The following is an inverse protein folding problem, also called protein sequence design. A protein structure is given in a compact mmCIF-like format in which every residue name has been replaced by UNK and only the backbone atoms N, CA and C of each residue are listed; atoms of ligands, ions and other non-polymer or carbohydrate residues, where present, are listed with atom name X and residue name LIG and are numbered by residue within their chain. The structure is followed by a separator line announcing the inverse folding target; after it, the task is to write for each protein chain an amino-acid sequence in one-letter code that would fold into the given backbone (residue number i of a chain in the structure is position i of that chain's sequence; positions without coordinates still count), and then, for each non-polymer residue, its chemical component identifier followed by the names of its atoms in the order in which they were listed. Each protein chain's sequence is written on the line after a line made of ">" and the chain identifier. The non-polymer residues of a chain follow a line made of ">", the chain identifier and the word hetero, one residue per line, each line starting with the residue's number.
data_IF_147839552789
#
_entry.id   IF_147839552789
#
_cell.length_a   1.000
_cell.length_b   1.000
_cell.length_c   1.000
_cell.angle_alpha   90.00
_cell.angle_beta   90.00
_cell.angle_gamma   90.00
#
_symmetry.space_group_name_H-M   'P 1'
#
loop_
_entity.id
_entity.type
_entity.pdbx_description
1 polymer ?
#
# COMPACT_ATOMS: atom_id res chain seq x y z
N UNK A 1 -17.84 16.12 25.06
CA UNK A 1 -18.07 15.27 24.63
C UNK A 1 -18.54 15.77 23.26
N UNK A 2 -17.60 14.74 22.15
CA UNK A 2 -18.08 15.15 20.80
C UNK A 2 -19.27 14.91 20.55
N UNK A 3 -19.99 15.43 19.28
CA UNK A 3 -20.90 15.73 19.18
C UNK A 3 -21.36 14.18 18.48
N UNK A 4 -22.41 13.61 17.87
CA UNK A 4 -22.99 12.59 16.90
C UNK A 4 -22.62 12.69 15.47
N UNK A 5 -22.56 14.03 15.09
CA UNK A 5 -21.93 15.01 14.02
C UNK A 5 -20.74 14.16 13.41
N UNK A 6 -19.82 14.34 14.73
CA UNK A 6 -18.18 14.28 14.00
C UNK A 6 -18.20 13.25 14.66
N UNK A 7 -18.64 12.39 14.78
CA UNK A 7 -18.32 10.79 14.58
C UNK A 7 -18.79 10.07 13.15
N UNK A 8 -19.95 10.62 12.60
CA UNK A 8 -20.05 9.85 11.56
C UNK A 8 -18.92 10.83 9.77
N UNK A 9 -18.89 11.86 10.48
CA UNK A 9 -17.80 12.61 9.31
C UNK A 9 -16.41 12.04 9.60
N UNK A 10 -16.11 11.25 10.82
CA UNK A 10 -15.03 10.49 11.00
C UNK A 10 -14.75 9.49 10.19
N UNK A 11 -16.30 8.38 10.37
CA UNK A 11 -16.09 7.18 9.86
C UNK A 11 -16.49 6.90 8.53
N UNK A 12 -17.02 8.33 7.48
CA UNK A 12 -16.79 8.39 6.22
C UNK A 12 -15.72 8.51 5.58
N UNK A 13 -14.87 9.43 6.49
CA UNK A 13 -13.44 9.79 6.01
C UNK A 13 -12.20 8.48 6.05
N UNK A 14 -12.86 7.86 7.07
CA UNK A 14 -11.88 6.15 7.07
C UNK A 14 -12.54 5.31 6.38
N UNK A 15 -13.54 5.52 6.06
CA UNK A 15 -13.51 4.60 4.83
C UNK A 15 -13.16 4.66 3.22
N UNK A 16 -13.02 6.21 2.96
CA UNK A 16 -12.60 6.61 2.24
C UNK A 16 -10.96 6.43 2.33
N UNK A 17 -10.40 7.01 3.43
CA UNK A 17 -9.13 6.19 3.25
C UNK A 17 -8.53 4.88 3.20
N UNK A 18 -9.34 4.25 4.04
CA UNK A 18 -9.37 2.58 3.60
C UNK A 18 -9.21 2.12 2.12
N UNK A 19 -10.29 2.47 1.35
CA UNK A 19 -10.01 2.56 -0.31
C UNK A 19 -8.67 2.61 -1.01
N UNK A 20 -8.26 4.03 -0.72
CA UNK A 20 -7.00 4.20 -1.24
C UNK A 20 -5.52 3.51 -0.28
N UNK A 21 -5.77 2.87 0.48
CA UNK A 21 -4.53 2.38 1.21
C UNK A 21 -4.77 0.98 0.57
N UNK A 22 -5.87 0.61 0.24
CA UNK A 22 -6.30 -1.15 -0.43
C UNK A 22 -5.64 -0.86 -2.15
N UNK A 23 -5.98 0.37 -2.74
CA UNK A 23 -5.25 0.67 -4.07
C UNK A 23 -4.11 0.97 -4.28
N UNK A 24 -3.69 0.89 -3.27
CA UNK A 24 -1.89 1.66 -3.06
C UNK A 24 -1.29 -0.55 -2.89
N UNK A 25 -2.15 -1.37 -2.52
CA UNK A 25 -1.44 -2.51 -1.85
C UNK A 25 -1.82 -3.21 -3.15
N UNK A 26 -2.74 -2.90 -3.66
CA UNK A 26 -2.95 -3.85 -5.20
C UNK A 26 -2.32 -3.40 -6.30
N UNK A 27 -1.80 -1.80 -6.07
CA UNK A 27 -0.41 -1.57 -6.55
C UNK A 27 0.95 -1.88 -7.01
N UNK A 28 1.59 -2.06 -5.30
CA UNK A 28 2.27 -2.77 -4.91
C UNK A 28 2.26 -4.33 -5.07
N UNK A 29 1.39 -5.69 -4.62
CA UNK A 29 1.57 -6.56 -5.87
C UNK A 29 1.45 -6.65 -7.23
N UNK A 30 0.92 -5.58 -8.00
CA UNK A 30 0.96 -5.51 -9.56
C UNK A 30 2.01 -5.64 -10.04
N UNK A 31 3.18 -4.79 -9.28
CA UNK A 31 4.75 -4.60 -9.68
C UNK A 31 5.92 -5.51 -9.12
N UNK A 32 5.64 -6.01 -7.86
CA UNK A 32 5.79 -7.37 -7.42
C UNK A 32 5.91 -8.57 -8.33
N UNK A 33 4.48 -8.84 -8.88
CA UNK A 33 4.11 -9.23 -10.23
C UNK A 33 5.20 -9.55 -11.21
N UNK A 34 5.04 -8.21 -11.75
CA UNK A 34 6.06 -7.58 -12.94
C UNK A 34 7.51 -7.81 -12.57
N UNK A 35 7.90 -7.78 -11.55
CA UNK A 35 9.02 -8.36 -11.31
C UNK A 35 9.37 -9.50 -10.85
N UNK A 36 8.40 -10.59 -11.48
CA UNK A 36 8.89 -11.80 -11.64
C UNK A 36 8.63 -12.89 -10.01
N UNK A 37 7.62 -11.98 -9.09
CA UNK A 37 7.74 -12.68 -7.84
C UNK A 37 5.98 -12.86 -8.05
N UNK A 38 6.00 -14.16 -8.06
CA UNK A 38 4.15 -14.71 -7.64
C UNK A 38 3.45 -14.96 -6.43
N UNK A 39 4.49 -15.05 -5.50
CA UNK A 39 4.32 -14.84 -4.15
C UNK A 39 4.73 -13.72 -3.11
N UNK A 40 3.98 -13.35 -2.27
CA UNK A 40 4.93 -12.21 -1.70
C UNK A 40 5.75 -12.54 -0.62
N UNK A 41 5.45 -13.78 -0.16
CA UNK A 41 6.71 -13.91 1.23
C UNK A 41 8.18 -14.32 0.29
N UNK A 42 7.88 -15.32 -0.46
CA UNK A 42 9.15 -14.84 -1.87
C UNK A 42 9.81 -13.39 -2.09
N UNK A 43 8.99 -12.64 -2.02
CA UNK A 43 9.47 -11.21 -2.18
C UNK A 43 10.16 -10.54 -0.91
N UNK A 44 9.55 -10.77 -0.33
CA UNK A 44 9.94 -10.89 1.36
C UNK A 44 11.41 -11.27 1.87
N UNK A 45 11.25 -12.30 1.38
CA UNK A 45 12.16 -13.67 2.21
C UNK A 45 13.54 -12.73 1.42
N UNK A 46 13.46 -12.93 -0.40
CA UNK A 46 14.54 -12.16 -0.84
C UNK A 46 15.34 -10.83 -0.82
N UNK A 47 13.74 -9.83 -0.52
CA UNK A 47 14.43 -8.27 -0.15
C UNK A 47 14.62 -8.08 1.46
N UNK A 48 14.76 -9.17 2.21
CA UNK A 48 15.15 -9.17 3.78
C UNK A 48 13.81 -8.25 4.60
N UNK A 49 12.45 -8.19 3.62
CA UNK A 49 11.65 -7.85 4.24
C UNK A 49 10.54 -8.72 5.55
N UNK A 50 10.60 -8.39 6.46
CA UNK A 50 9.03 -9.42 6.69
C UNK A 50 8.00 -9.67 6.19
N UNK A 51 7.99 -11.19 6.64
CA UNK A 51 7.06 -11.52 5.22
C UNK A 51 5.78 -11.12 5.75
N UNK A 52 5.11 -11.23 7.07
CA UNK A 52 3.85 -10.81 7.17
C UNK A 52 3.85 -9.56 7.09
N UNK A 53 4.50 -8.46 7.39
CA UNK A 53 4.57 -6.83 7.10
C UNK A 53 4.34 -6.77 5.45
N UNK A 54 5.06 -7.41 4.63
CA UNK A 54 4.28 -6.85 3.35
C UNK A 54 2.86 -7.49 2.81
N UNK A 55 2.39 -8.75 3.50
CA UNK A 55 1.67 -8.98 3.48
C UNK A 55 0.21 -8.49 3.86
N UNK A 56 0.79 -7.88 4.25
CA UNK A 56 -0.30 -6.24 5.39
C UNK A 56 -0.24 -5.07 4.36
N UNK A 57 0.88 -4.83 3.61
CA UNK A 57 0.82 -3.94 2.61
C UNK A 57 0.24 -4.28 1.34
N UNK A 58 0.24 -5.50 1.00
CA UNK A 58 -0.29 -5.66 -0.16
C UNK A 58 -1.95 -6.01 0.29
N UNK A 59 -2.30 -5.63 1.42
CA UNK A 59 -3.48 -6.02 2.04
C UNK A 59 -4.32 -4.83 2.19
N UNK A 60 -3.63 -3.84 1.92
CA UNK A 60 -3.75 -1.87 1.76
C UNK A 60 -3.63 -1.51 3.47
N UNK A 61 -2.78 -2.24 4.16
CA UNK A 61 -1.98 -1.63 5.38
C UNK A 61 -1.64 -0.58 5.73
N UNK A 62 -1.48 0.46 6.22
CA UNK A 62 -0.76 1.40 6.03
C UNK A 62 0.82 1.62 6.33
N UNK A 63 1.34 2.40 5.15
CA UNK A 63 2.74 2.04 5.19
C UNK A 63 3.54 3.38 5.13
N UNK A 64 4.41 3.38 5.70
CA UNK A 64 5.25 4.95 5.48
C UNK A 64 6.32 4.58 4.20
N UNK A 65 6.31 6.33 4.38
CA UNK A 65 6.15 6.85 2.52
C UNK A 65 8.00 5.88 2.25
N UNK A 66 8.75 6.23 3.07
CA UNK A 66 10.44 5.70 3.65
C UNK A 66 10.22 4.76 2.87
N UNK A 67 9.45 3.05 3.99
CA UNK A 67 9.11 1.89 3.56
C UNK A 67 8.57 1.72 2.15
N UNK A 68 7.61 2.47 1.59
CA UNK A 68 7.55 2.36 0.48
C UNK A 68 8.17 3.07 -0.64
N UNK A 69 9.00 3.85 -0.25
CA UNK A 69 10.46 4.11 -1.73
C UNK A 69 11.33 3.07 -1.47
N UNK A 70 11.49 2.75 -0.48
CA UNK A 70 12.78 1.20 -0.48
C UNK A 70 11.80 -0.07 -0.87
N UNK A 71 10.63 -0.06 -1.06
CA UNK A 71 9.90 -1.08 -1.14
C UNK A 71 10.12 -1.19 -3.15
N UNK A 72 9.81 0.17 -3.66
CA UNK A 72 9.65 0.47 -5.05
C UNK A 72 11.42 0.34 -5.89
N UNK A 73 12.30 0.57 -5.14
CA UNK A 73 13.35 0.66 -5.43
C UNK A 73 13.89 -0.60 -5.85
N UNK A 74 13.26 -2.04 -4.73
CA UNK A 74 13.63 -3.23 -4.96
C UNK A 74 13.35 -3.86 -6.23
N UNK A 75 11.69 -2.68 -6.79
CA UNK A 75 10.74 -3.68 -7.88
C UNK A 75 11.79 -2.62 -9.15
N UNK A 76 12.41 -1.84 -8.60
CA UNK A 76 13.08 -1.18 -9.61
C UNK A 76 12.01 -0.19 -10.33
N UNK A 77 10.94 0.40 -9.51
CA UNK A 77 9.86 1.14 -9.95
C UNK A 77 9.98 2.43 -9.45
N UNK A 78 9.82 3.58 -10.45
CA UNK A 78 9.77 4.96 -9.97
C UNK A 78 8.18 5.65 -9.15
N UNK A 79 8.18 6.39 -8.41
CA UNK A 79 7.50 6.72 -7.72
C UNK A 79 6.12 7.36 -9.00
N UNK A 80 6.95 7.59 -9.71
CA UNK A 80 5.69 8.47 -10.56
C UNK A 80 5.16 7.49 -11.87
N UNK A 81 5.99 6.40 -11.98
CA UNK A 81 4.60 4.65 -12.39
C UNK A 81 4.05 4.58 -11.28
N UNK A 82 4.44 4.31 -10.46
CA UNK A 82 3.60 3.57 -8.99
C UNK A 82 2.21 4.12 -9.11
N UNK A 83 2.66 5.76 -8.43
CA UNK A 83 1.05 6.54 -8.81
C UNK A 83 0.54 7.09 -10.01
N UNK A 84 0.98 6.26 -11.32
CA UNK A 84 0.18 6.61 -12.23
C UNK A 84 -1.07 6.34 -12.50
N UNK A 85 -2.08 6.93 -12.62
CA UNK A 85 -3.46 6.38 -12.43
C UNK A 85 -4.06 6.94 -11.25
N UNK A 86 -3.86 7.48 -10.64
CA UNK A 86 -4.26 8.16 -9.44
C UNK A 86 -4.16 9.78 -9.48
N UNK A 87 -5.93 9.86 -9.48
CA UNK A 87 -6.30 11.80 -10.11
C UNK A 87 -7.30 12.00 -9.09
N UNK A 88 -7.26 11.33 -7.36
CA UNK A 88 -8.19 11.66 -6.69
C UNK A 88 -7.67 11.69 -5.34
N UNK A 89 -7.95 12.14 -4.21
CA UNK A 89 -8.19 11.98 -2.51
C UNK A 89 -9.29 12.30 -2.25
#
# INVERSE_FOLDING_TARGET
>A
MASKNDKEIKAGTKVEESIYLKKIGERLKYFRKKAGYTNSDTFAYDNNISRPQYGKYEAGANIQLNTLIKILKLMDVTLEEFFQGFSEY
#
